data_IF_390871401600
#
_entry.id   IF_390871401600
#
_cell.length_a   1.000
_cell.length_b   1.000
_cell.length_c   1.000
_cell.angle_alpha   90.00
_cell.angle_beta   90.00
_cell.angle_gamma   90.00
#
_symmetry.space_group_name_H-M   'P 1'
#
loop_
_entity.id
_entity.type
_entity.pdbx_description
1 polymer ?
#
# COMPACT_ATOMS: atom_id res chain seq x y z
N UNK A 1 3.64 45.41 44.39
CA UNK A 1 4.57 45.70 43.70
C UNK A 1 4.47 44.28 42.78
N UNK A 2 3.72 44.47 41.72
CA UNK A 2 3.18 43.37 40.69
C UNK A 2 3.72 42.89 39.36
N UNK A 3 4.98 41.74 39.63
CA UNK A 3 5.70 41.53 38.94
C UNK A 3 4.56 41.03 37.34
N UNK A 4 3.82 41.27 36.66
CA UNK A 4 3.59 40.46 35.26
C UNK A 4 4.80 39.78 34.38
N UNK A 5 4.08 38.24 34.76
CA UNK A 5 4.88 37.20 34.33
C UNK A 5 4.70 37.18 32.59
N UNK A 6 5.43 38.14 31.93
CA UNK A 6 5.13 37.84 30.29
C UNK A 6 5.57 36.36 29.69
N UNK A 7 4.60 35.95 29.42
CA UNK A 7 4.09 34.50 28.48
C UNK A 7 4.42 35.19 27.35
N UNK A 8 6.08 34.54 27.19
CA UNK A 8 6.34 34.37 25.67
C UNK A 8 5.85 33.43 25.03
N UNK A 9 4.56 33.37 23.88
CA UNK A 9 3.54 32.50 23.07
C UNK A 9 4.62 32.06 22.07
N UNK A 10 5.81 30.90 22.41
CA UNK A 10 6.21 30.46 21.06
C UNK A 10 5.24 30.27 20.28
N UNK A 11 4.96 30.58 18.97
CA UNK A 11 3.64 30.55 17.92
C UNK A 11 4.96 29.31 16.73
N UNK A 12 4.61 28.07 17.07
CA UNK A 12 5.84 27.26 15.86
C UNK A 12 4.49 27.26 15.12
N UNK A 13 4.56 27.63 14.15
CA UNK A 13 4.67 27.83 12.84
C UNK A 13 4.58 26.37 12.41
N UNK A 14 4.18 25.24 12.55
CA UNK A 14 5.00 24.01 11.70
C UNK A 14 4.46 24.09 10.56
N UNK A 15 4.97 24.41 9.52
CA UNK A 15 4.61 24.06 8.30
C UNK A 15 4.53 22.78 7.90
N UNK A 16 3.50 22.82 7.82
CA UNK A 16 2.26 21.50 7.01
C UNK A 16 3.24 20.97 5.93
N UNK A 17 4.18 20.61 5.68
CA UNK A 17 5.26 19.58 4.42
C UNK A 17 4.11 18.72 4.87
N UNK A 18 3.78 18.44 3.92
CA UNK A 18 3.02 16.74 3.25
C UNK A 18 4.16 15.78 2.95
N UNK A 19 4.63 15.51 4.54
CA UNK A 19 4.92 14.34 3.98
C UNK A 19 4.35 12.82 3.69
N UNK A 20 4.26 12.89 2.15
CA UNK A 20 4.13 11.42 1.48
C UNK A 20 4.47 10.02 2.27
N UNK A 21 3.42 9.63 3.05
CA UNK A 21 4.20 8.24 3.79
C UNK A 21 3.78 7.20 3.04
N UNK A 22 4.98 6.33 2.93
CA UNK A 22 4.75 4.92 2.22
C UNK A 22 3.69 4.34 3.19
N UNK A 23 2.95 3.70 2.03
CA UNK A 23 1.61 3.16 2.04
C UNK A 23 1.79 1.58 1.87
N UNK A 24 1.47 0.64 2.99
CA UNK A 24 1.24 -0.59 2.66
C UNK A 24 -0.62 -1.60 2.52
N UNK A 25 -0.32 -1.95 1.46
CA UNK A 25 -1.73 -3.33 1.14
C UNK A 25 -0.90 -4.52 1.47
N UNK A 26 -2.25 -5.65 1.92
CA UNK A 26 -2.50 -6.92 1.53
C UNK A 26 -3.10 -7.52 0.87
N UNK A 27 -2.81 -8.33 0.37
CA UNK A 27 -3.85 -9.04 -1.11
C UNK A 27 -3.94 -10.40 -1.16
N UNK A 28 -4.73 -11.18 -1.66
CA UNK A 28 -4.58 -12.65 -1.49
C UNK A 28 -4.08 -12.94 -3.06
N UNK A 29 -3.58 -13.88 -3.98
CA UNK A 29 -4.03 -14.27 -4.99
C UNK A 29 -4.55 -15.96 -4.65
N UNK A 30 -5.35 -16.43 -5.33
CA UNK A 30 -5.86 -17.82 -5.20
C UNK A 30 -6.64 -18.43 -6.44
N UNK A 31 -6.19 -19.27 -6.59
CA UNK A 31 -7.07 -20.16 -7.59
C UNK A 31 -8.52 -20.75 -7.11
N UNK A 32 -8.97 -20.59 -6.43
CA UNK A 32 -10.33 -20.62 -5.81
C UNK A 32 -11.10 -19.31 -5.60
N UNK A 33 -10.88 -18.77 -6.35
CA UNK A 33 -11.48 -17.19 -6.37
C UNK A 33 -11.61 -16.24 -5.31
N UNK A 34 -10.85 -16.74 -4.11
CA UNK A 34 -11.03 -16.13 -3.40
C UNK A 34 -11.54 -16.51 -1.70
N UNK A 35 -12.22 -17.59 -1.83
CA UNK A 35 -13.05 -18.37 -0.97
C UNK A 35 -12.37 -18.32 -0.08
N UNK A 36 -10.95 -18.75 -0.03
CA UNK A 36 -9.84 -19.53 1.07
C UNK A 36 -8.69 -18.47 1.54
N UNK A 37 -8.64 -17.04 0.82
CA UNK A 37 -8.20 -16.27 1.00
C UNK A 37 -9.02 -15.49 2.72
N UNK A 38 -7.55 -15.19 3.95
CA UNK A 38 -8.18 -14.67 5.25
C UNK A 38 -7.36 -12.62 4.95
N UNK A 39 -7.46 -12.57 3.85
CA UNK A 39 -7.35 -10.90 3.69
C UNK A 39 -7.73 -10.74 2.25
N UNK A 40 -8.64 -9.41 2.63
CA UNK A 40 -8.83 -8.66 1.18
C UNK A 40 -8.32 -7.49 1.06
N UNK A 41 -8.24 -6.74 -0.47
CA UNK A 41 -8.94 -7.84 -1.52
C UNK A 41 -8.20 -9.21 -2.28
N UNK A 42 -8.82 -9.87 -2.57
CA UNK A 42 -8.56 -11.14 -2.95
C UNK A 42 -8.91 -11.46 -4.75
N UNK A 43 -8.32 -11.85 -5.48
CA UNK A 43 -7.65 -12.10 -7.02
C UNK A 43 -7.75 -13.17 -7.37
N UNK A 44 -8.14 -13.75 -8.72
CA UNK A 44 -8.18 -15.22 -9.19
C UNK A 44 -6.24 -15.16 -9.44
N UNK A 45 -6.04 -15.76 -9.84
CA UNK A 45 -4.52 -16.43 -10.05
C UNK A 45 -4.56 -15.97 -11.64
N UNK A 46 -3.20 -15.93 -12.20
CA UNK A 46 -2.53 -15.61 -13.68
C UNK A 46 -3.45 -16.56 -14.97
N UNK A 47 -3.25 -17.73 -13.98
CA UNK A 47 -4.17 -18.98 -15.03
C UNK A 47 -5.51 -19.30 -15.03
N UNK A 48 -5.99 -18.61 -14.44
CA UNK A 48 -7.66 -18.73 -14.07
C UNK A 48 -7.79 -17.33 -15.07
N UNK A 49 -6.98 -16.60 -15.00
CA UNK A 49 -7.46 -15.06 -16.09
C UNK A 49 -7.38 -14.03 -15.45
N UNK A 50 -6.93 -13.92 -13.84
CA UNK A 50 -6.60 -13.01 -13.03
C UNK A 50 -5.31 -12.08 -12.96
N UNK A 51 -5.13 -11.20 -12.76
CA UNK A 51 -3.73 -10.75 -12.70
C UNK A 51 -3.05 -10.79 -11.47
N UNK A 52 -1.00 -10.96 -12.16
CA UNK A 52 -0.24 -11.60 -10.84
C UNK A 52 -0.06 -10.48 -10.48
N UNK A 53 0.98 -10.93 -9.40
CA UNK A 53 1.37 -10.02 -8.54
C UNK A 53 1.73 -8.60 -8.26
N UNK A 54 2.53 -8.72 -9.46
CA UNK A 54 3.47 -7.46 -9.90
C UNK A 54 2.29 -6.89 -10.88
N UNK A 55 1.26 -6.97 -11.31
CA UNK A 55 0.22 -6.15 -12.44
C UNK A 55 -0.45 -5.80 -11.30
N UNK A 56 -0.89 -6.07 -10.21
CA UNK A 56 -1.45 -5.73 -8.81
C UNK A 56 -0.84 -5.09 -8.30
N UNK A 57 0.05 -5.09 -7.91
CA UNK A 57 1.42 -4.16 -7.39
C UNK A 57 1.00 -2.85 -8.49
N UNK A 58 1.75 -2.92 -9.36
CA UNK A 58 1.71 -1.42 -10.69
C UNK A 58 0.22 -0.61 -10.33
N UNK A 59 -1.19 -1.62 -10.60
CA UNK A 59 -2.11 -0.80 -10.22
C UNK A 59 -2.47 -0.39 -8.99
N UNK A 60 -2.35 -1.05 -7.97
CA UNK A 60 -2.19 -0.10 -6.49
C UNK A 60 -1.59 0.84 -6.17
N UNK A 61 -0.59 1.08 -6.77
CA UNK A 61 0.93 1.90 -6.48
C UNK A 61 0.61 2.92 -7.84
N UNK A 62 -0.55 3.02 -8.94
CA UNK A 62 -0.68 3.98 -9.72
C UNK A 62 -0.89 5.29 -8.37
N UNK A 63 -0.29 6.01 -8.93
CA UNK A 63 -1.03 7.32 -8.60
C UNK A 63 -1.79 8.07 -9.86
N UNK A 64 -2.67 9.07 -9.55
CA UNK A 64 -3.53 9.97 -10.55
C UNK A 64 -2.68 11.34 -10.37
N UNK A 65 -1.69 11.83 -11.15
CA UNK A 65 -1.85 13.23 -10.76
C UNK A 65 -2.02 14.14 -11.88
N UNK A 66 -2.23 15.44 -12.21
CA UNK A 66 -2.64 16.64 -12.98
C UNK A 66 -1.53 16.73 -14.49
N UNK A 67 -0.91 15.59 -14.33
CA UNK A 67 0.19 15.44 -15.29
C UNK A 67 0.06 14.01 -16.25
N UNK A 68 -0.60 13.46 -15.42
CA UNK A 68 -0.97 11.91 -15.92
C UNK A 68 -0.82 11.13 -14.98
N UNK A 69 -0.84 9.41 -15.19
CA UNK A 69 -0.88 8.36 -14.26
C UNK A 69 0.93 8.21 -14.05
N UNK A 70 1.16 7.84 -13.11
CA UNK A 70 2.53 7.72 -12.21
C UNK A 70 2.61 6.33 -11.31
N UNK A 71 3.31 5.72 -11.71
CA UNK A 71 3.85 4.13 -11.05
C UNK A 71 4.49 4.52 -10.09
N UNK A 72 4.32 4.37 -8.69
CA UNK A 72 5.39 4.58 -7.17
C UNK A 72 6.40 3.41 -7.53
N UNK A 73 7.26 3.42 -6.76
CA UNK A 73 8.17 2.52 -6.89
C UNK A 73 7.36 1.35 -5.34
N UNK A 74 7.59 -0.01 -5.97
CA UNK A 74 6.87 -1.11 -4.97
C UNK A 74 7.85 -1.87 -4.84
N UNK A 75 7.53 -2.39 -3.29
CA UNK A 75 8.15 -3.90 -3.02
C UNK A 75 6.93 -4.81 -2.76
N UNK A 76 7.49 -5.79 -3.42
CA UNK A 76 6.16 -7.16 -2.68
C UNK A 76 6.90 -8.28 -1.96
N UNK A 77 6.21 -8.14 -0.77
CA UNK A 77 6.58 -9.55 0.29
C UNK A 77 5.59 -10.63 0.15
N UNK A 78 6.36 -11.92 0.00
CA UNK A 78 5.14 -12.74 -0.06
C UNK A 78 5.18 -12.79 1.67
N UNK A 79 3.88 -12.73 2.67
CA UNK A 79 3.78 -12.97 3.74
C UNK A 79 3.15 -14.31 4.00
N UNK A 80 2.74 -15.31 2.61
CA UNK A 80 2.24 -16.57 3.14
C UNK A 80 2.09 -16.83 1.70
N UNK A 81 2.21 -18.54 1.46
CA UNK A 81 1.98 -19.29 0.09
C UNK A 81 1.71 -20.81 0.81
N UNK A 82 0.87 -21.24 0.03
CA UNK A 82 0.10 -22.72 -0.01
C UNK A 82 -0.29 -23.26 -1.08
N UNK A 83 1.02 -24.67 -1.44
CA UNK A 83 0.69 -24.67 -3.10
C UNK A 83 -0.54 -25.56 -3.03
N UNK A 84 -1.13 -25.42 -4.48
CA UNK A 84 -2.29 -26.22 -4.57
C UNK A 84 -2.09 -26.78 -6.06
N UNK A 85 -3.65 -26.52 -6.95
CA UNK A 85 -3.49 -27.64 -8.08
C UNK A 85 -2.91 -26.65 -9.16
N UNK A 86 -2.62 -25.22 -9.33
CA UNK A 86 -2.41 -24.02 -10.65
C UNK A 86 -1.43 -23.13 -9.80
N UNK A 87 -1.85 -22.26 -8.77
CA UNK A 87 -1.40 -21.83 -8.20
C UNK A 87 -0.95 -21.64 -7.00
N UNK A 88 -2.09 -22.35 -6.00
CA UNK A 88 -2.42 -22.27 -4.89
C UNK A 88 -3.03 -21.16 -4.04
N UNK A 89 -2.83 -20.64 -2.75
CA UNK A 89 -3.25 -19.56 -2.65
C UNK A 89 -1.66 -18.65 -1.84
N UNK A 90 -2.03 -18.09 -1.98
CA UNK A 90 -0.57 -16.64 -1.65
C UNK A 90 -1.25 -15.65 -1.17
N UNK A 91 -0.46 -14.66 0.17
CA UNK A 91 -0.81 -13.49 0.59
C UNK A 91 0.59 -12.56 0.45
N UNK A 92 -0.01 -11.28 -0.46
CA UNK A 92 1.17 -10.70 -0.42
C UNK A 92 0.80 -9.08 0.25
N UNK A 93 2.20 -8.68 0.19
CA UNK A 93 2.30 -7.62 1.12
C UNK A 93 2.79 -6.42 0.18
N UNK A 94 2.01 -5.35 0.08
CA UNK A 94 2.69 -4.37 -1.11
C UNK A 94 2.39 -2.91 -0.37
N UNK A 95 4.16 -2.27 -0.87
CA UNK A 95 4.14 -1.08 -0.10
C UNK A 95 4.98 -0.34 -1.43
N UNK A 96 3.55 0.49 -1.71
CA UNK A 96 4.21 1.43 -2.16
C UNK A 96 5.12 2.67 -1.69
N UNK A 97 5.95 3.03 -2.45
CA UNK A 97 7.07 3.65 -1.96
C UNK A 97 6.95 5.19 -2.40
N UNK A 98 6.81 6.21 -1.54
CA UNK A 98 6.24 7.47 -1.92
C UNK A 98 7.75 8.40 -2.41
N UNK A 99 7.92 9.21 -3.38
CA UNK A 99 8.84 10.11 -3.90
C UNK A 99 9.56 11.11 -2.44
N UNK A 100 10.49 11.32 -2.10
CA UNK A 100 10.79 12.05 -1.10
C UNK A 100 11.06 13.90 -1.58
#
# INVERSE_FOLDING_TARGET
MKITRALFLLVLTIGSGIANADYTSKWCISEDGGSKCTVQPSYGCPQDGGPGADALAKQACTIHSTDGNSVLNYRINTLSSQTGGKCGISVYEVTCIQPK
#
